data_IF_525804684750
#
_entry.id   IF_525804684750
#
_cell.length_a   1.000
_cell.length_b   1.000
_cell.length_c   1.000
_cell.angle_alpha   90.00
_cell.angle_beta   90.00
_cell.angle_gamma   90.00
#
_symmetry.space_group_name_H-M   'P 1'
#
loop_
_entity.id
_entity.type
_entity.pdbx_description
1 polymer ?
#
# COMPACT_ATOMS: atom_id res chain seq x y z
N UNK A 1 64.31 22.36 -38.19
CA UNK A 1 64.37 23.07 -37.51
C UNK A 1 64.60 22.47 -36.12
N UNK A 2 65.03 22.97 -34.57
CA UNK A 2 66.63 23.97 -34.78
C UNK A 2 66.26 24.01 -32.74
N UNK A 3 67.38 22.99 -32.45
CA UNK A 3 67.59 23.53 -31.28
C UNK A 3 66.84 23.29 -29.77
N UNK A 4 67.27 22.57 -28.59
CA UNK A 4 68.44 22.75 -27.52
C UNK A 4 68.36 24.04 -27.03
N UNK A 5 68.82 24.22 -25.78
CA UNK A 5 68.66 23.28 -24.67
C UNK A 5 68.60 23.78 -23.20
N UNK A 6 68.43 23.34 -21.79
CA UNK A 6 68.86 22.65 -20.76
C UNK A 6 68.78 22.26 -19.65
N UNK A 7 68.56 21.50 -18.98
CA UNK A 7 70.26 20.42 -18.20
C UNK A 7 70.71 21.85 -16.83
N UNK A 8 71.03 20.79 -15.74
CA UNK A 8 71.93 21.93 -14.80
C UNK A 8 70.91 21.63 -13.40
N UNK A 9 70.99 21.08 -12.68
CA UNK A 9 72.33 19.97 -11.83
C UNK A 9 71.90 19.66 -10.76
N UNK A 10 73.21 18.68 -9.96
CA UNK A 10 72.59 18.07 -8.69
C UNK A 10 73.58 18.54 -7.65
N UNK A 11 73.40 18.24 -6.10
CA UNK A 11 73.71 18.22 -4.91
C UNK A 11 72.77 17.57 -3.77
N UNK A 12 72.80 17.04 -2.60
CA UNK A 12 74.13 15.77 -2.53
C UNK A 12 73.54 15.22 -1.14
N UNK A 13 73.94 14.04 -0.67
CA UNK A 13 74.58 13.16 0.10
C UNK A 13 74.34 13.65 1.79
N UNK A 14 73.32 12.35 2.39
CA UNK A 14 73.65 12.32 3.71
C UNK A 14 72.48 11.33 3.91
N UNK A 15 72.82 10.29 5.31
CA UNK A 15 73.77 9.28 5.59
C UNK A 15 73.43 8.75 6.38
N UNK A 16 73.20 7.35 6.49
CA UNK A 16 72.63 6.58 7.84
C UNK A 16 71.58 6.61 8.34
N UNK A 17 71.12 5.35 9.33
CA UNK A 17 69.76 5.22 10.15
C UNK A 17 69.07 4.06 9.70
N UNK A 18 69.85 2.83 9.97
CA UNK A 18 68.66 1.98 10.36
C UNK A 18 67.82 1.55 11.23
N UNK A 19 66.50 2.79 11.56
CA UNK A 19 65.18 2.44 12.29
C UNK A 19 64.05 2.01 12.05
N UNK A 20 63.55 1.46 12.62
CA UNK A 20 61.78 0.68 11.55
C UNK A 20 60.99 2.07 12.45
N UNK A 21 60.22 2.98 11.30
CA UNK A 21 59.11 3.10 11.64
C UNK A 21 58.14 2.47 12.17
N UNK A 22 57.01 2.57 12.48
CA UNK A 22 56.22 1.80 12.77
C UNK A 22 55.36 1.94 11.66
N UNK A 23 54.59 1.13 11.18
CA UNK A 23 53.32 0.91 10.42
C UNK A 23 52.89 1.77 10.78
N UNK A 24 52.24 2.93 10.38
CA UNK A 24 50.96 3.55 10.82
C UNK A 24 50.22 3.16 9.69
N UNK A 25 49.16 1.87 10.27
CA UNK A 25 48.17 1.20 9.26
C UNK A 25 47.06 2.11 9.14
N UNK A 26 47.15 2.75 7.87
CA UNK A 26 46.34 4.10 7.45
C UNK A 26 44.80 3.20 7.63
N UNK A 27 44.19 2.86 8.96
CA UNK A 27 42.69 2.75 8.47
C UNK A 27 41.94 3.20 7.89
N UNK A 28 41.50 2.76 6.46
CA UNK A 28 40.89 3.21 5.59
C UNK A 28 39.37 3.46 5.63
N UNK A 29 39.24 4.34 5.55
CA UNK A 29 38.08 5.04 6.38
C UNK A 29 36.59 4.11 6.07
N UNK A 30 35.92 3.73 6.96
CA UNK A 30 35.17 2.33 6.66
C UNK A 30 34.00 2.94 5.92
N UNK A 31 33.79 2.75 4.78
CA UNK A 31 33.13 2.08 4.41
C UNK A 31 31.59 2.29 5.17
N UNK A 32 30.44 2.67 4.54
CA UNK A 32 29.20 2.86 5.39
C UNK A 32 28.45 1.73 4.83
N UNK A 33 29.33 0.74 5.03
CA UNK A 33 28.76 -0.83 4.88
C UNK A 33 27.44 -1.32 6.15
N UNK A 34 26.55 0.11 5.98
CA UNK A 34 25.75 -0.55 6.46
C UNK A 34 24.21 0.46 6.45
N UNK A 35 24.21 0.32 5.08
CA UNK A 35 22.60 0.36 4.89
C UNK A 35 21.81 -0.99 5.38
N UNK A 36 21.43 -0.23 6.36
CA UNK A 36 21.16 -1.24 7.33
C UNK A 36 20.02 -2.87 6.90
N UNK A 37 20.46 -3.26 6.88
CA UNK A 37 19.55 -4.85 6.66
C UNK A 37 18.34 -5.18 7.50
N UNK A 38 17.39 -5.72 7.44
CA UNK A 38 16.51 -5.67 8.30
C UNK A 38 16.36 -7.31 8.85
N UNK A 39 17.50 -6.91 10.00
CA UNK A 39 17.67 -7.69 10.95
C UNK A 39 16.44 -9.01 11.08
N UNK A 40 16.27 -9.87 11.17
CA UNK A 40 15.09 -10.50 11.62
C UNK A 40 14.06 -10.05 11.20
N UNK A 41 13.52 -8.89 10.36
CA UNK A 41 12.53 -7.91 10.36
C UNK A 41 11.71 -8.59 8.41
N UNK A 42 12.46 -9.28 8.12
CA UNK A 42 12.25 -9.28 6.54
C UNK A 42 12.73 -7.84 5.85
N UNK A 43 12.27 -8.54 4.08
CA UNK A 43 12.32 -6.89 3.67
C UNK A 43 12.37 -5.48 3.97
N UNK A 44 13.11 -4.65 3.53
CA UNK A 44 12.80 -3.34 3.12
C UNK A 44 11.56 -2.80 2.39
N UNK A 45 10.82 -2.15 3.01
CA UNK A 45 9.68 -1.86 2.13
C UNK A 45 10.04 -0.65 0.82
N UNK A 46 9.92 -0.31 -0.50
CA UNK A 46 10.85 0.67 -1.31
C UNK A 46 9.98 2.13 -0.94
N UNK A 47 8.75 2.85 -0.64
CA UNK A 47 8.55 3.81 -0.35
C UNK A 47 8.74 4.46 1.08
N UNK A 48 8.27 3.62 1.79
CA UNK A 48 8.86 3.94 3.80
C UNK A 48 10.00 3.36 4.16
N UNK A 49 10.58 2.63 3.30
CA UNK A 49 12.16 2.35 4.29
C UNK A 49 11.46 1.50 5.52
N UNK A 50 10.74 1.31 5.94
CA UNK A 50 9.98 0.21 6.70
C UNK A 50 10.61 -1.12 7.09
N UNK A 51 10.77 -2.14 7.74
CA UNK A 51 11.06 -3.57 7.72
C UNK A 51 9.61 -4.02 7.30
N UNK A 52 9.41 -4.76 6.46
CA UNK A 52 7.89 -5.49 6.52
C UNK A 52 7.84 -6.09 7.97
N UNK A 53 8.36 -6.73 8.39
CA UNK A 53 8.17 -7.72 9.88
C UNK A 53 7.71 -6.48 10.95
N UNK A 54 8.11 -5.31 10.97
CA UNK A 54 7.64 -4.04 11.78
C UNK A 54 6.71 -3.30 10.98
N UNK A 55 6.23 -3.33 9.63
CA UNK A 55 5.36 -2.58 8.95
C UNK A 55 4.04 -3.94 9.43
N UNK A 56 4.12 -4.14 9.27
CA UNK A 56 2.38 -5.31 9.63
C UNK A 56 2.18 -4.79 10.73
N UNK A 57 2.64 -4.16 11.83
CA UNK A 57 2.00 -3.86 13.79
C UNK A 57 1.09 -2.55 13.31
N UNK A 58 1.70 -2.06 11.85
CA UNK A 58 0.50 -0.68 11.79
C UNK A 58 -0.58 -0.81 10.77
N UNK A 59 -0.51 -1.97 10.20
CA UNK A 59 -1.94 -2.65 9.72
C UNK A 59 -2.98 -2.19 10.56
N UNK A 60 -4.45 -2.11 10.07
CA UNK A 60 -5.57 -1.74 11.00
C UNK A 60 -6.61 -3.14 10.65
N UNK A 61 -5.79 -4.15 11.40
CA UNK A 61 -6.35 -5.48 10.99
C UNK A 61 -7.45 -5.94 12.14
N UNK A 62 -8.21 -6.89 12.55
CA UNK A 62 -8.66 -7.64 13.31
C UNK A 62 -7.78 -9.16 12.59
N UNK A 63 -7.15 -9.41 13.81
CA UNK A 63 -6.57 -10.48 13.00
C UNK A 63 -7.01 -11.98 13.04
N UNK A 64 -8.49 -11.79 13.99
CA UNK A 64 -9.63 -12.47 14.07
C UNK A 64 -10.26 -13.15 12.67
N UNK A 65 -10.31 -11.11 11.59
CA UNK A 65 -11.66 -11.79 11.02
C UNK A 65 -10.45 -11.98 9.13
N UNK A 66 -9.01 -11.61 9.86
CA UNK A 66 -8.23 -11.68 8.18
C UNK A 66 -8.41 -13.43 7.74
N UNK A 67 -8.47 -12.72 5.99
CA UNK A 67 -8.48 -13.92 5.65
C UNK A 67 -7.05 -15.08 5.42
N UNK A 68 -7.26 -16.78 5.29
CA UNK A 68 -6.27 -17.43 5.27
C UNK A 68 -5.69 -17.19 3.97
N UNK A 69 -4.00 -17.31 3.96
CA UNK A 69 -3.49 -17.26 2.46
C UNK A 69 -4.07 -18.70 1.57
N UNK A 70 -4.20 -18.81 0.49
CA UNK A 70 -4.60 -19.98 -0.26
C UNK A 70 -3.20 -20.37 -0.08
N UNK A 71 -3.50 -22.37 -0.07
CA UNK A 71 -2.34 -23.01 -0.50
C UNK A 71 -1.01 -22.29 -2.13
N UNK A 72 0.19 -22.56 -1.60
CA UNK A 72 1.25 -21.96 -2.26
C UNK A 72 1.21 -20.50 -2.35
N UNK A 73 0.96 -19.67 -1.35
CA UNK A 73 0.74 -18.19 -1.91
C UNK A 73 1.26 -18.07 0.06
N UNK A 74 1.37 -16.47 0.60
CA UNK A 74 2.08 -16.05 1.62
C UNK A 74 1.17 -14.66 1.16
N UNK A 75 1.02 -14.28 2.48
CA UNK A 75 0.42 -12.48 2.93
C UNK A 75 1.62 -12.06 3.10
N UNK A 76 2.18 -11.22 2.04
CA UNK A 76 3.40 -9.88 2.84
C UNK A 76 2.72 -8.21 2.67
N UNK A 77 3.43 -7.56 3.12
CA UNK A 77 2.89 -6.34 3.21
C UNK A 77 3.80 -5.65 2.13
N UNK A 78 2.79 -4.34 1.45
CA UNK A 78 2.71 -4.21 0.39
C UNK A 78 2.67 -2.71 0.66
N UNK A 79 3.18 -2.11 -0.69
CA UNK A 79 3.13 -0.10 -0.53
C UNK A 79 2.50 -0.02 -1.67
N UNK A 80 1.68 1.58 -1.64
CA UNK A 80 0.96 1.53 -3.00
C UNK A 80 1.52 3.84 -2.36
N UNK A 81 1.91 4.15 -3.18
CA UNK A 81 2.23 5.82 -2.71
C UNK A 81 0.90 6.55 -3.24
N UNK A 82 0.35 7.04 -2.35
CA UNK A 82 -0.82 8.02 -2.60
C UNK A 82 -0.66 9.22 -2.77
N UNK A 83 -1.19 10.40 -2.52
CA UNK A 83 -1.06 11.44 -3.11
C UNK A 83 -0.49 12.20 -1.44
N UNK A 84 -0.71 11.79 -0.67
CA UNK A 84 -0.62 12.69 0.98
C UNK A 84 0.41 11.79 1.97
N UNK A 85 0.24 10.11 1.32
CA UNK A 85 1.19 9.36 1.98
C UNK A 85 1.32 8.44 1.28
N UNK A 86 1.69 7.08 1.89
CA UNK A 86 1.57 5.71 1.60
C UNK A 86 0.63 5.30 2.28
N UNK A 87 -0.02 4.02 0.99
CA UNK A 87 -0.68 2.80 1.73
C UNK A 87 -0.15 1.89 1.63
N UNK A 88 -0.10 1.43 2.85
CA UNK A 88 0.21 0.14 3.47
C UNK A 88 -1.09 -0.64 3.67
N UNK A 89 -0.98 -1.92 2.93
CA UNK A 89 -1.90 -2.88 2.83
C UNK A 89 -1.32 -4.85 3.05
N UNK A 90 -2.06 -5.83 2.74
CA UNK A 90 -1.46 -7.36 2.52
C UNK A 90 -1.98 -7.54 1.40
N UNK A 91 -1.17 -7.76 0.56
CA UNK A 91 -0.94 -8.80 -0.74
C UNK A 91 -0.84 -9.99 -0.72
N UNK A 92 -1.18 -11.13 -1.55
CA UNK A 92 -1.02 -12.32 -2.09
C UNK A 92 0.44 -12.04 -2.91
N UNK A 93 1.17 -13.24 -2.16
CA UNK A 93 2.62 -13.62 -3.13
C UNK A 93 2.51 -15.15 -3.03
N UNK A 94 2.67 -15.53 -4.31
CA UNK A 94 2.78 -16.71 -5.16
C UNK A 94 3.88 -16.98 -5.77
N UNK A 95 3.77 -18.25 -6.08
CA UNK A 95 5.58 -18.39 -7.09
C UNK A 95 4.86 -18.02 -8.50
N UNK A 96 4.01 -17.55 -9.01
CA UNK A 96 3.71 -16.57 -10.47
C UNK A 96 3.81 -15.82 -10.15
N UNK A 97 3.48 -14.69 -9.13
CA UNK A 97 3.86 -13.18 -9.01
C UNK A 97 3.90 -12.61 -7.59
N UNK A 98 3.30 -11.06 -7.45
CA UNK A 98 2.99 -10.74 -6.25
C UNK A 98 1.91 -9.82 -6.51
N UNK A 99 0.47 -9.69 -5.47
CA UNK A 99 -0.33 -8.31 -6.07
C UNK A 99 0.42 -7.03 -5.70
N UNK A 100 0.24 -6.10 -6.46
CA UNK A 100 0.34 -4.81 -6.59
C UNK A 100 -0.83 -4.01 -6.76
N UNK A 101 -1.29 -2.69 -6.04
CA UNK A 101 -1.97 -2.11 -6.29
C UNK A 101 -1.40 -0.46 -7.06
N UNK A 102 -1.80 0.67 -7.29
CA UNK A 102 -1.27 1.74 -7.93
C UNK A 102 -2.60 2.57 -7.60
N UNK A 103 -1.84 3.74 -6.96
CA UNK A 103 -2.98 4.57 -6.96
C UNK A 103 -2.72 5.80 -7.70
N UNK A 104 -4.27 6.25 -8.84
CA UNK A 104 -4.82 6.91 -9.73
C UNK A 104 -5.53 7.93 -9.16
N UNK A 105 -5.10 8.99 -9.11
CA UNK A 105 -5.95 10.25 -8.69
C UNK A 105 -7.48 10.83 -9.07
N UNK A 106 -8.11 11.05 -8.87
CA UNK A 106 -9.20 12.29 -10.24
C UNK A 106 -9.64 12.92 -9.44
N UNK A 107 -10.63 13.67 -9.64
CA UNK A 107 -11.36 14.94 -9.62
C UNK A 107 -12.64 14.69 -8.43
N UNK A 108 -12.89 13.81 -8.40
CA UNK A 108 -13.82 13.06 -8.25
C UNK A 108 -13.98 12.25 -7.27
N UNK A 109 -12.89 11.48 -6.81
CA UNK A 109 -12.61 10.12 -6.34
C UNK A 109 -11.24 9.69 -6.98
N UNK A 110 -10.10 9.10 -5.89
CA UNK A 110 -8.96 8.13 -6.38
C UNK A 110 -9.71 6.58 -6.61
N UNK A 111 -8.39 6.31 -7.25
CA UNK A 111 -8.71 5.00 -7.43
C UNK A 111 -7.75 3.97 -7.44
N UNK A 112 -7.96 2.38 -6.87
CA UNK A 112 -6.45 1.64 -6.05
C UNK A 112 -6.75 0.45 -7.29
N UNK A 113 -5.60 0.36 -8.68
CA UNK A 113 -5.61 -0.64 -9.78
C UNK A 113 -4.67 -1.49 -9.31
N UNK A 114 -5.31 -2.75 -10.06
CA UNK A 114 -4.33 -4.21 -9.83
C UNK A 114 -3.62 -3.72 -11.10
N UNK A 115 -2.25 -3.76 -10.78
CA UNK A 115 -1.61 -3.39 -12.08
C UNK A 115 0.05 -5.15 -11.98
N UNK A 116 -0.81 -5.45 -11.28
CA UNK A 116 -0.21 -6.59 -10.83
C UNK A 116 -0.87 -7.63 -9.93
N UNK A 117 -0.91 -8.91 -10.50
CA UNK A 117 -1.51 -10.31 -9.68
C UNK A 117 -0.98 -11.33 -8.97
N UNK A 118 -0.89 -11.41 -8.23
CA UNK A 118 -0.31 -12.78 -7.06
C UNK A 118 -0.46 -14.26 -8.20
N UNK A 119 -1.63 -14.13 -8.96
CA UNK A 119 -1.72 -15.91 -9.74
C UNK A 119 -1.28 -15.27 -11.83
N UNK A 120 -2.12 -14.30 -11.58
CA UNK A 120 -1.28 -13.84 -13.48
C UNK A 120 -0.26 -13.05 -13.52
N UNK A 121 0.26 -12.84 -12.57
CA UNK A 121 1.27 -11.30 -12.77
C UNK A 121 1.16 -10.34 -13.35
N UNK A 122 1.81 -9.43 -14.37
CA UNK A 122 1.73 -8.17 -14.76
C UNK A 122 0.67 -7.93 -15.60
N UNK A 123 -0.11 -7.14 -15.02
CA UNK A 123 -1.96 -6.42 -16.17
C UNK A 123 -1.71 -5.72 -17.12
N UNK A 124 -1.89 -5.80 -17.82
CA UNK A 124 -1.86 -4.55 -19.24
C UNK A 124 -2.84 -3.77 -19.48
N UNK A 125 -3.78 -4.51 -18.63
CA UNK A 125 -5.23 -3.29 -18.29
C UNK A 125 -5.67 -2.99 -17.19
N UNK A 126 -5.07 -2.69 -16.51
CA UNK A 126 -5.09 -2.83 -14.96
C UNK A 126 -6.50 -2.47 -14.02
N UNK A 127 -7.72 -2.93 -13.77
CA UNK A 127 -8.52 -2.60 -13.38
C UNK A 127 -8.78 -2.37 -12.21
N UNK A 128 -9.81 -1.12 -11.58
CA UNK A 128 -9.65 -0.21 -10.46
C UNK A 128 -10.60 -1.47 -9.42
N UNK A 129 -9.80 -1.74 -8.14
CA UNK A 129 -10.59 -2.89 -7.30
C UNK A 129 -10.79 -1.76 -5.88
N UNK A 130 -10.47 -1.09 -6.18
CA UNK A 130 -11.41 -0.18 -4.74
C UNK A 130 -11.48 1.29 -5.34
N UNK A 131 -12.22 2.22 -5.44
CA UNK A 131 -12.46 3.30 -5.46
C UNK A 131 -12.47 4.20 -3.68
N UNK A 132 -11.95 5.41 -3.99
CA UNK A 132 -11.42 6.22 -3.22
C UNK A 132 -12.36 7.47 -2.90
N UNK A 133 -12.76 7.37 -2.06
CA UNK A 133 -13.76 8.86 -2.09
C UNK A 133 -13.59 9.75 -0.29
N UNK A 134 -12.93 10.80 -0.30
CA UNK A 134 -12.94 11.23 0.70
C UNK A 134 -14.46 11.50 1.67
N UNK A 135 -14.25 10.85 2.98
CA UNK A 135 -15.51 10.90 3.67
C UNK A 135 -15.27 11.61 4.96
N UNK A 136 -16.18 12.53 5.65
CA UNK A 136 -16.08 12.72 6.82
C UNK A 136 -17.43 12.70 7.79
N UNK A 137 -16.77 12.48 9.29
CA UNK A 137 -17.87 12.23 10.17
C UNK A 137 -18.16 11.28 10.37
N UNK A 138 -19.45 10.50 10.73
CA UNK A 138 -19.68 9.29 10.88
C UNK A 138 -19.63 8.55 9.38
N UNK A 139 -18.86 7.12 9.29
CA UNK A 139 -19.14 6.08 8.32
C UNK A 139 -20.43 6.06 7.95
N UNK A 140 -21.29 5.79 8.55
CA UNK A 140 -22.57 4.97 8.16
C UNK A 140 -22.90 6.45 7.13
N UNK A 141 -23.15 7.51 7.78
CA UNK A 141 -23.52 9.12 7.14
C UNK A 141 -22.91 9.16 6.37
N UNK A 142 -21.59 9.75 6.14
CA UNK A 142 -20.86 9.79 4.93
C UNK A 142 -20.82 9.14 3.51
N UNK A 143 -20.78 7.20 3.93
CA UNK A 143 -21.28 6.44 2.55
C UNK A 143 -22.67 6.49 2.27
N UNK A 144 -23.52 6.77 3.17
CA UNK A 144 -24.78 7.07 2.64
C UNK A 144 -24.92 8.39 1.22
N UNK A 145 -24.84 9.03 2.16
CA UNK A 145 -24.41 10.75 1.86
C UNK A 145 -23.49 10.43 0.04
N UNK A 146 -22.36 9.70 0.17
CA UNK A 146 -21.63 9.61 -1.31
C UNK A 146 -22.35 8.72 -2.52
N UNK A 147 -22.88 7.43 -1.71
CA UNK A 147 -24.19 6.20 -2.59
C UNK A 147 -25.11 8.09 -3.35
N UNK A 148 -25.97 8.21 -2.47
CA UNK A 148 -27.02 8.96 -2.71
C UNK A 148 -26.81 10.20 -3.77
N UNK A 149 -25.20 10.61 -3.79
CA UNK A 149 -24.85 11.05 -5.08
C UNK A 149 -24.65 11.16 -6.35
N UNK A 150 -24.76 9.69 -6.21
CA UNK A 150 -24.34 9.11 -7.76
C UNK A 150 -25.57 8.46 -8.19
N UNK A 151 -26.61 8.43 -7.06
CA UNK A 151 -28.10 8.10 -8.00
C UNK A 151 -28.84 9.24 -8.36
N UNK A 152 -28.99 9.44 -9.75
CA UNK A 152 -29.96 10.28 -10.53
C UNK A 152 -31.04 10.60 -10.16
N UNK A 153 -32.10 9.36 -9.95
CA UNK A 153 -33.45 9.78 -9.06
C UNK A 153 -33.38 10.35 -7.86
N UNK A 154 -34.01 11.35 -7.60
CA UNK A 154 -33.90 11.79 -5.66
C UNK A 154 -34.91 10.99 -5.27
N UNK A 155 -35.84 10.32 -5.96
CA UNK A 155 -36.89 9.86 -5.10
C UNK A 155 -36.41 7.98 -4.74
N UNK A 156 -35.47 7.78 -5.82
CA UNK A 156 -34.75 6.59 -5.45
C UNK A 156 -33.34 6.70 -4.56
N UNK A 157 -32.73 7.92 -4.42
CA UNK A 157 -31.42 7.95 -3.77
C UNK A 157 -31.69 8.17 -2.24
N UNK A 158 -33.15 8.74 -1.76
CA UNK A 158 -34.22 9.33 -0.42
C UNK A 158 -33.99 7.30 0.95
N UNK A 159 -34.36 6.68 -0.37
CA UNK A 159 -34.38 5.07 0.37
C UNK A 159 -33.46 4.57 0.75
N UNK A 160 -32.45 4.74 0.24
CA UNK A 160 -30.91 4.31 0.06
C UNK A 160 -30.37 4.80 1.58
N UNK A 161 -29.61 4.12 2.07
CA UNK A 161 -28.79 3.94 3.05
C UNK A 161 -27.86 3.07 3.66
N UNK A 162 -27.08 3.38 4.29
CA UNK A 162 -25.58 2.59 4.80
C UNK A 162 -25.89 1.49 5.66
N UNK A 163 -25.97 0.23 5.42
CA UNK A 163 -25.74 -0.26 6.50
C UNK A 163 -24.71 -1.72 6.97
N UNK A 164 -24.07 -2.34 8.12
CA UNK A 164 -23.66 -3.50 8.21
C UNK A 164 -23.71 -4.43 6.68
N UNK A 165 -22.57 -4.61 6.15
CA UNK A 165 -22.78 -5.60 5.23
C UNK A 165 -23.07 -7.16 5.60
N UNK A 166 -22.18 -7.63 6.48
CA UNK A 166 -21.75 -9.22 7.45
C UNK A 166 -21.84 -10.06 6.01
N UNK A 167 -20.94 -9.68 4.87
CA UNK A 167 -20.95 -10.87 4.16
C UNK A 167 -19.57 -11.91 4.54
N UNK A 168 -19.66 -13.18 4.04
CA UNK A 168 -18.46 -14.11 5.15
C UNK A 168 -17.28 -13.90 4.25
N UNK A 169 -16.60 -13.09 5.47
CA UNK A 169 -14.51 -13.37 4.83
C UNK A 169 -14.64 -11.73 4.83
N UNK A 170 -15.58 -11.09 4.61
CA UNK A 170 -15.62 -9.47 4.89
C UNK A 170 -15.03 -8.89 6.29
N UNK A 171 -14.21 -7.66 6.20
CA UNK A 171 -14.41 -7.12 7.25
C UNK A 171 -15.69 -7.10 8.70
N UNK A 172 -15.33 -6.88 9.28
CA UNK A 172 -16.48 -6.68 11.24
C UNK A 172 -17.04 -5.24 10.55
N UNK A 173 -16.58 -4.19 9.84
CA UNK A 173 -16.78 -2.50 9.83
C UNK A 173 -17.56 -2.54 8.63
N UNK A 174 -17.29 -4.14 7.92
CA UNK A 174 -18.06 -3.97 6.06
C UNK A 174 -19.21 -2.80 6.29
N UNK A 175 -19.30 -2.35 5.46
CA UNK A 175 -21.11 -1.53 4.82
C UNK A 175 -21.83 -1.43 3.42
N UNK A 176 -22.74 -1.68 3.78
CA UNK A 176 -23.32 -1.47 2.08
C UNK A 176 -24.27 -0.40 1.69
N UNK A 177 -24.88 -0.27 0.91
CA UNK A 177 -25.91 1.30 0.83
C UNK A 177 -26.79 0.75 0.15
N UNK A 178 -28.03 0.24 0.71
CA UNK A 178 -29.22 -0.26 0.67
C UNK A 178 -30.23 0.07 0.73
N UNK A 179 -31.91 -0.14 0.52
CA UNK A 179 -32.95 -0.05 0.55
C UNK A 179 -33.47 -0.62 1.70
N UNK A 180 -34.20 -0.40 2.63
CA UNK A 180 -34.80 -1.09 3.90
C UNK A 180 -35.36 -3.01 3.23
N UNK A 181 -34.74 -3.61 4.29
CA UNK A 181 -35.03 -4.56 4.34
C UNK A 181 -35.04 -5.87 2.70
N UNK A 182 -33.92 -4.82 2.18
CA UNK A 182 -32.97 -5.26 1.33
C UNK A 182 -31.83 -6.98 1.11
N UNK A 183 -31.37 -6.52 3.22
CA UNK A 183 -31.09 -7.77 3.53
C UNK A 183 -32.01 -8.76 4.01
N UNK A 184 -33.41 -8.89 3.43
CA UNK A 184 -34.17 -10.32 3.53
C UNK A 184 -34.50 -10.73 1.93
N UNK A 185 -33.77 -10.08 1.07
CA UNK A 185 -34.07 -10.98 -0.17
C UNK A 185 -32.82 -12.01 -0.34
N UNK A 186 -33.61 -12.97 -1.04
CA UNK A 186 -33.22 -14.08 -1.56
C UNK A 186 -32.53 -14.46 -3.05
N UNK A 187 -30.88 -14.37 -3.13
CA UNK A 187 -30.37 -14.63 -4.39
C UNK A 187 -29.54 -13.21 -4.83
N UNK A 188 -28.69 -13.10 -5.70
CA UNK A 188 -28.30 -12.35 -5.41
C UNK A 188 -28.46 -11.19 -6.28
N UNK A 189 -28.58 -9.79 -6.39
CA UNK A 189 -28.80 -8.55 -6.47
C UNK A 189 -28.25 -7.38 -6.56
N UNK A 190 -28.53 -6.08 -7.25
CA UNK A 190 -28.08 -4.54 -7.23
C UNK A 190 -29.20 -4.06 -7.33
N UNK A 191 -28.64 -2.53 -5.87
CA UNK A 191 -29.46 -2.15 -5.81
C UNK A 191 -28.88 -0.63 -5.61
N UNK A 192 -29.43 0.59 -5.25
CA UNK A 192 -28.69 1.95 -4.68
C UNK A 192 -27.82 1.99 -5.73
N UNK A 193 -27.61 2.10 -6.80
CA UNK A 193 -26.71 2.84 -8.24
C UNK A 193 -25.41 1.63 -8.08
N UNK A 194 -24.58 2.22 -8.21
CA UNK A 194 -22.87 1.60 -8.73
C UNK A 194 -22.23 1.59 -7.24
N UNK A 195 -22.39 2.51 -6.54
CA UNK A 195 -21.84 2.77 -5.32
C UNK A 195 -23.12 1.86 -3.94
N UNK A 196 -23.88 1.11 -4.55
CA UNK A 196 -24.93 0.61 -3.76
C UNK A 196 -24.91 -1.24 -3.18
N UNK A 197 -25.24 -1.80 -3.30
CA UNK A 197 -24.96 -3.31 -2.67
C UNK A 197 -25.08 -3.83 -4.10
N UNK A 198 -23.96 -4.34 -4.60
CA UNK A 198 -24.05 -4.96 -5.73
C UNK A 198 -22.99 -6.81 -5.67
N UNK A 199 -24.12 -7.47 -5.40
CA UNK A 199 -23.55 -9.18 -5.09
C UNK A 199 -22.45 -9.47 -6.30
N UNK A 200 -22.73 -9.42 -7.16
CA UNK A 200 -22.29 -9.99 -8.39
C UNK A 200 -20.67 -9.49 -8.39
N UNK A 201 -20.36 -7.84 -8.04
CA UNK A 201 -18.88 -7.53 -7.53
C UNK A 201 -18.51 -7.75 -6.17
N UNK A 202 -19.24 -8.76 -5.61
CA UNK A 202 -18.71 -8.55 -4.25
C UNK A 202 -18.56 -7.31 -3.21
N UNK A 203 -19.66 -6.10 -3.57
CA UNK A 203 -18.90 -4.74 -3.47
C UNK A 203 -19.69 -4.17 -1.87
N UNK A 204 -18.36 -3.75 -1.29
CA UNK A 204 -18.85 -3.01 -0.33
C UNK A 204 -17.48 -2.15 0.20
N UNK A 205 -17.92 -1.25 1.45
CA UNK A 205 -17.34 0.24 2.25
C UNK A 205 -16.56 -0.31 3.14
N UNK A 206 -15.46 0.40 3.32
CA UNK A 206 -14.83 0.69 4.66
C UNK A 206 -14.71 2.06 4.63
N UNK A 207 -14.72 2.59 6.16
CA UNK A 207 -14.51 3.60 6.35
C UNK A 207 -12.73 3.84 7.34
N UNK A 208 -12.07 4.63 7.02
CA UNK A 208 -11.10 4.62 8.06
C UNK A 208 -9.91 6.15 7.31
N UNK A 209 -9.73 6.32 8.83
CA UNK A 209 -8.33 7.89 8.01
C UNK A 209 -9.06 8.38 7.19
N UNK A 210 -10.28 9.28 7.27
CA UNK A 210 -10.91 9.84 6.45
C UNK A 210 -11.47 10.09 5.22
N UNK A 211 -11.06 8.43 4.69
CA UNK A 211 -11.50 8.00 3.30
C UNK A 211 -12.41 6.89 3.71
N UNK A 212 -13.51 6.83 2.45
CA UNK A 212 -14.15 5.36 2.17
C UNK A 212 -13.76 4.56 1.19
N UNK A 213 -13.42 3.29 1.72
CA UNK A 213 -12.34 2.85 0.49
C UNK A 213 -14.04 1.55 0.08
N UNK A 214 -14.21 2.06 -1.12
CA UNK A 214 -15.07 0.71 -1.76
C UNK A 214 -14.94 -0.08 -2.64
N UNK A 215 -14.39 -1.22 -2.49
CA UNK A 215 -14.14 -2.66 -2.96
C UNK A 215 -15.20 -3.00 -3.53
N UNK A 216 -14.42 -3.31 -4.97
CA UNK A 216 -14.82 -3.98 -5.94
C UNK A 216 -14.79 -5.34 -6.56
N UNK A 217 -14.22 -6.75 -5.79
CA UNK A 217 -13.42 -7.10 -6.00
C UNK A 217 -13.79 -8.63 -6.41
N UNK A 218 -14.95 -8.44 -7.12
CA UNK A 218 -15.84 -9.28 -7.82
C UNK A 218 -15.91 -11.08 -7.67
N UNK A 219 -15.72 -12.09 -8.14
CA UNK A 219 -15.81 -13.72 -7.88
C UNK A 219 -14.68 -14.24 -7.91
N UNK A 220 -13.32 -13.03 -7.79
CA UNK A 220 -12.36 -13.98 -7.60
C UNK A 220 -11.74 -14.18 -6.28
N UNK A 221 -10.39 -14.97 -6.54
CA UNK A 221 -10.11 -14.77 -4.80
C UNK A 221 -9.48 -14.27 -4.36
N UNK A 222 -10.18 -13.41 -3.07
CA UNK A 222 -8.94 -11.99 -2.33
C UNK A 222 -7.77 -12.06 -2.66
N UNK A 223 -6.85 -11.12 -3.89
CA UNK A 223 -5.46 -11.11 -3.75
C UNK A 223 -5.23 -10.19 -2.57
N UNK A 224 -5.90 -9.34 -2.03
CA UNK A 224 -5.41 -8.16 -0.74
C UNK A 224 -6.65 -8.66 -0.04
N UNK A 225 -5.94 -8.03 1.26
CA UNK A 225 -6.97 -7.96 2.44
C UNK A 225 -7.29 -6.47 2.85
N UNK A 226 -9.04 -6.51 2.55
CA UNK A 226 -9.22 -5.28 2.45
C UNK A 226 -9.02 -4.63 4.13
N UNK A 227 -9.42 -5.55 4.64
CA UNK A 227 -9.16 -5.15 6.36
C UNK A 227 -7.83 -4.52 6.41
N UNK A 228 -6.86 -4.63 6.00
CA UNK A 228 -5.41 -4.20 6.25
C UNK A 228 -4.87 -2.83 5.66
N UNK A 229 -5.93 -2.06 5.46
CA UNK A 229 -5.75 -0.69 4.37
C UNK A 229 -4.99 0.69 5.48
N UNK A 230 -4.12 0.90 5.63
CA UNK A 230 -3.48 2.22 6.48
C UNK A 230 -2.64 2.98 5.98
N UNK A 231 -3.61 3.66 5.91
CA UNK A 231 -2.77 5.58 5.18
C UNK A 231 -1.52 5.80 5.95
N UNK A 232 0.22 5.62 5.88
CA UNK A 232 0.48 6.67 6.45
C UNK A 232 1.22 7.67 6.10
N UNK A 233 1.76 8.41 6.81
CA UNK A 233 2.07 9.95 6.43
C UNK A 233 3.12 10.15 7.64
N UNK A 234 4.07 10.92 7.04
CA UNK A 234 5.41 11.37 8.08
C UNK A 234 5.01 12.14 9.12
N UNK A 235 5.85 12.13 9.82
CA UNK A 235 5.31 12.80 11.35
C UNK A 235 6.37 14.23 11.16
N UNK A 236 6.25 14.87 12.57
CA UNK A 236 6.80 15.66 12.52
C UNK A 236 8.34 15.81 12.62
N UNK A 237 8.83 14.53 13.01
CA UNK A 237 10.15 14.40 13.33
C UNK A 237 10.68 13.22 12.08
N UNK A 238 10.08 12.89 11.34
CA UNK A 238 10.48 12.41 9.83
C UNK A 238 10.27 10.81 9.75
N UNK A 239 9.92 10.23 10.65
CA UNK A 239 9.27 9.08 11.43
C UNK A 239 7.93 8.90 10.53
N UNK A 240 7.63 7.72 10.08
CA UNK A 240 6.45 7.22 10.03
C UNK A 240 4.96 6.70 10.94
N UNK A 241 3.96 6.83 10.91
CA UNK A 241 3.07 6.72 11.34
C UNK A 241 1.54 6.63 10.96
N UNK A 242 0.94 6.02 11.27
CA UNK A 242 -0.59 6.24 10.62
C UNK A 242 -1.25 7.48 11.28
N UNK A 243 -2.57 7.78 10.16
CA UNK A 243 -3.22 9.03 10.55
C UNK A 243 -4.16 8.45 11.03
#
# INVERSE_FOLDING_TARGET
>A
MTRWMAAIALAALAAGGCSGAPSEEAEAPASPAAEQSCADDGERLELTGLCAGRAVNYLAMDASSSPQAPDGCGWQVMETQMSDGVLLYRGLKCDAGETKLEFSGGAERGELKLVSSAYLGKIDEPPAYVLVYPVKGDARQGVTARARQAIAEPAEASKCSARPARGKGWPSDALVVDVPGGETQTGPRSACGDLGVNDDLAAFWRVSQGHGWYSQMGQADMEIDPGSFTLMTKQPDGSWGAM
#
